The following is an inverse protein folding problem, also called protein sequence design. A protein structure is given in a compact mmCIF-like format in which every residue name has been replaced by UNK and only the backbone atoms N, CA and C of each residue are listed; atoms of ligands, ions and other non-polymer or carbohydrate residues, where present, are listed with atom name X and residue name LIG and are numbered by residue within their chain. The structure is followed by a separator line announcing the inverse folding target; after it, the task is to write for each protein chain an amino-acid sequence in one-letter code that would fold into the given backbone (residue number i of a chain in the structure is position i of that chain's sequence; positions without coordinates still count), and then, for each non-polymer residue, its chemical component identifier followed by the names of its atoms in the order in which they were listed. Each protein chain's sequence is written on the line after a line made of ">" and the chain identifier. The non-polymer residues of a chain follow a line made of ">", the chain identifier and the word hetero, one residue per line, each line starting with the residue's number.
data_IF_591887336649
#
_entry.id   IF_591887336649
#
_cell.length_a   1.000
_cell.length_b   1.000
_cell.length_c   1.000
_cell.angle_alpha   90.00
_cell.angle_beta   90.00
_cell.angle_gamma   90.00
#
_symmetry.space_group_name_H-M   'P 1'
#
loop_
_entity.id
_entity.type
_entity.pdbx_description
1 polymer ?
#
# COMPACT_ATOMS: atom_id res chain seq x y z
N UNK A 1 16.32 -5.60 2.39
CA UNK A 1 15.02 -4.97 1.87
C UNK A 1 15.18 -3.61 2.03
N UNK A 2 14.14 -2.74 1.46
CA UNK A 2 14.54 -1.09 1.28
C UNK A 2 13.17 -0.39 1.74
N UNK A 3 12.76 0.30 2.73
CA UNK A 3 11.58 0.71 3.19
C UNK A 3 11.73 2.26 3.37
N UNK A 4 10.30 2.52 2.24
CA UNK A 4 10.31 4.02 1.95
C UNK A 4 9.30 4.25 2.85
N UNK A 5 8.91 5.69 3.18
CA UNK A 5 7.62 6.31 3.40
C UNK A 5 6.82 7.72 2.53
N UNK A 6 6.15 7.32 2.23
CA UNK A 6 5.99 8.50 1.13
C UNK A 6 4.31 9.10 1.51
N UNK A 7 4.23 10.58 1.79
CA UNK A 7 3.09 11.10 2.50
C UNK A 7 2.32 11.65 1.31
N UNK A 8 0.66 11.17 1.38
CA UNK A 8 0.00 11.89 0.47
C UNK A 8 -0.37 13.44 0.98
N UNK A 9 -0.19 13.91 1.68
CA UNK A 9 -0.41 15.79 1.55
C UNK A 9 0.72 16.33 2.38
N UNK A 10 1.43 16.98 1.77
CA UNK A 10 2.27 18.09 2.25
C UNK A 10 2.28 18.89 3.44
N UNK A 11 0.92 19.08 4.01
CA UNK A 11 0.44 19.39 5.13
C UNK A 11 -0.16 19.01 6.61
N UNK A 12 -0.24 17.25 5.64
CA UNK A 12 -1.02 16.19 7.16
C UNK A 12 0.03 15.35 6.89
N UNK A 13 0.50 14.35 8.06
CA UNK A 13 1.23 13.34 8.10
C UNK A 13 0.41 11.84 8.63
N UNK A 14 -0.95 12.15 8.47
CA UNK A 14 -1.59 11.14 8.86
C UNK A 14 -2.13 10.00 7.89
N UNK A 15 -1.97 10.34 6.51
CA UNK A 15 -2.24 9.36 5.26
C UNK A 15 -0.49 9.53 4.46
N UNK A 16 -0.42 8.10 4.62
CA UNK A 16 0.96 7.42 4.07
C UNK A 16 1.39 6.50 3.71
N UNK A 17 1.80 6.05 2.22
CA UNK A 17 2.00 4.91 2.07
C UNK A 17 3.43 4.67 2.53
N UNK A 18 3.66 2.61 3.11
CA UNK A 18 4.71 2.05 3.35
C UNK A 18 5.17 1.70 2.32
N UNK A 19 6.22 1.27 1.73
CA UNK A 19 6.41 -0.05 0.98
C UNK A 19 8.05 -0.14 1.39
N UNK A 20 7.65 -1.81 1.19
CA UNK A 20 8.58 -2.37 1.38
C UNK A 20 8.99 -3.08 -0.12
N UNK A 21 10.43 -2.70 -0.39
CA UNK A 21 10.70 -3.47 -1.75
C UNK A 21 11.70 -4.18 -1.55
N UNK A 22 11.58 -5.17 -1.97
CA UNK A 22 12.46 -6.52 -2.08
C UNK A 22 13.60 -6.12 -3.74
N UNK A 23 14.90 -6.74 -3.08
CA UNK A 23 16.30 -6.64 -4.00
C UNK A 23 16.54 -5.57 -4.05
N UNK A 24 17.80 -5.09 -4.70
CA UNK A 24 18.35 -4.34 -6.08
C UNK A 24 17.96 -4.03 -7.14
N UNK A 25 17.69 -2.53 -7.14
CA UNK A 25 16.63 -1.97 -8.56
C UNK A 25 17.20 -2.78 -9.85
N UNK A 26 18.79 -2.93 -10.07
CA UNK A 26 19.55 -3.03 -10.77
C UNK A 26 18.76 -4.57 -11.56
N UNK A 27 18.40 -5.66 -10.47
CA UNK A 27 17.86 -6.94 -10.65
C UNK A 27 16.53 -6.96 -11.26
N UNK A 28 15.38 -5.89 -11.21
CA UNK A 28 14.75 -5.78 -11.87
C UNK A 28 14.36 -5.55 -13.32
N UNK A 29 15.76 -4.89 -13.83
CA UNK A 29 15.90 -4.55 -14.97
C UNK A 29 16.33 -6.23 -16.10
N UNK A 30 16.49 -7.13 -15.03
CA UNK A 30 16.72 -8.59 -15.77
C UNK A 30 15.80 -9.76 -15.66
N UNK A 31 15.00 -9.26 -14.16
CA UNK A 31 13.94 -10.36 -14.07
C UNK A 31 12.40 -10.36 -14.18
N UNK A 32 12.19 -9.05 -14.61
CA UNK A 32 11.24 -8.14 -14.92
C UNK A 32 11.22 -7.78 -13.59
N UNK A 33 9.71 -7.10 -13.74
CA UNK A 33 8.87 -6.39 -12.14
C UNK A 33 8.13 -7.50 -11.90
N UNK A 34 7.90 -7.06 -10.14
CA UNK A 34 7.20 -7.91 -8.82
C UNK A 34 5.98 -7.96 -9.36
N UNK A 35 5.04 -8.48 -8.70
CA UNK A 35 3.81 -8.02 -8.51
C UNK A 35 3.64 -7.27 -7.18
N UNK A 36 2.79 -6.39 -7.02
CA UNK A 36 2.69 -5.28 -6.18
C UNK A 36 1.36 -5.32 -5.27
N UNK A 37 1.42 -6.31 -3.97
CA UNK A 37 0.22 -6.00 -3.09
C UNK A 37 0.21 -4.61 -1.99
N UNK A 38 -0.86 -4.23 -2.41
CA UNK A 38 -1.21 -2.85 -1.48
C UNK A 38 -1.92 -3.54 -0.25
N UNK A 39 -2.00 -3.47 1.15
CA UNK A 39 -2.36 -3.81 1.91
C UNK A 39 -3.06 -3.01 2.60
N UNK A 40 -4.50 -2.41 3.45
CA UNK A 40 -5.54 -1.50 3.46
C UNK A 40 -5.75 -2.53 4.91
N UNK A 41 -4.65 -1.96 6.30
CA UNK A 41 -5.78 -2.49 7.59
C UNK A 41 -6.68 -2.11 8.01
N UNK A 42 -7.38 -3.20 9.06
CA UNK A 42 -8.32 -2.98 9.70
C UNK A 42 -8.16 -2.04 10.99
N UNK A 43 -9.13 -1.85 11.46
CA UNK A 43 -8.98 -0.99 12.97
C UNK A 43 -10.20 -0.07 12.88
N UNK A 44 -11.54 -0.39 12.54
CA UNK A 44 -12.80 0.22 12.18
C UNK A 44 -13.37 1.67 11.93
N UNK A 45 -11.68 2.21 11.18
CA UNK A 45 -11.96 3.59 10.84
C UNK A 45 -11.41 4.60 12.19
N UNK A 46 -11.26 3.83 13.22
CA UNK A 46 -10.47 4.95 14.40
C UNK A 46 -8.75 4.56 14.62
N UNK A 47 -8.47 3.30 13.79
CA UNK A 47 -6.30 3.03 13.59
C UNK A 47 -6.48 2.36 12.97
N UNK A 48 -5.45 2.05 12.79
CA UNK A 48 -5.23 1.13 11.18
C UNK A 48 -4.31 -0.16 12.47
N UNK A 49 -4.61 -1.38 12.17
CA UNK A 49 -4.22 -1.86 13.16
C UNK A 49 -2.80 -3.00 12.91
N UNK A 50 -1.84 -2.98 13.85
CA UNK A 50 -0.58 -3.40 13.62
C UNK A 50 -0.04 -4.76 13.27
N UNK A 51 -1.22 -5.42 13.53
CA UNK A 51 -1.20 -6.86 13.12
C UNK A 51 -1.12 -7.17 11.57
N UNK A 52 -1.67 -6.33 11.11
CA UNK A 52 -2.03 -6.29 9.41
C UNK A 52 -0.86 -5.27 8.08
N UNK A 53 0.17 -4.60 9.30
CA UNK A 53 0.81 -4.05 8.87
C UNK A 53 1.95 -4.68 8.76
N UNK A 54 2.65 -4.71 9.56
CA UNK A 54 4.41 -5.67 9.52
C UNK A 54 4.55 -6.89 9.01
N UNK A 55 3.85 -7.53 9.96
CA UNK A 55 4.10 -8.78 10.03
C UNK A 55 2.94 -9.87 8.42
N UNK A 56 2.46 -8.69 7.75
CA UNK A 56 1.42 -9.70 6.97
C UNK A 56 2.28 -8.92 5.52
N UNK A 57 2.91 -7.72 5.98
CA UNK A 57 4.02 -6.86 4.68
C UNK A 57 5.13 -8.29 4.68
N UNK A 58 5.60 -8.53 5.85
CA UNK A 58 7.14 -9.70 5.66
C UNK A 58 6.35 -10.86 5.35
N UNK A 59 5.33 -11.53 5.45
CA UNK A 59 4.56 -12.35 4.81
C UNK A 59 4.92 -12.55 3.34
N UNK A 60 4.40 -11.77 2.57
CA UNK A 60 4.26 -11.74 1.30
C UNK A 60 5.23 -10.87 0.44
N UNK A 61 5.97 -10.04 1.35
CA UNK A 61 7.57 -10.02 0.83
C UNK A 61 8.34 -10.86 0.46
N UNK A 62 8.30 -11.94 1.65
CA UNK A 62 8.83 -13.34 1.50
C UNK A 62 8.47 -14.06 0.12
N UNK A 63 7.31 -14.08 -0.30
CA UNK A 63 7.00 -14.34 -1.37
C UNK A 63 7.25 -13.82 -2.63
N UNK A 64 8.13 -12.70 -2.50
CA UNK A 64 8.98 -12.25 -3.75
C UNK A 64 7.45 -10.64 -4.24
N UNK A 65 6.95 -10.36 -3.46
CA UNK A 65 5.85 -9.05 -3.82
C UNK A 65 6.32 -7.96 -3.38
N UNK A 66 6.41 -6.90 -3.95
CA UNK A 66 6.77 -5.89 -4.03
C UNK A 66 5.24 -5.10 -2.78
N UNK A 67 5.73 -4.74 -0.98
CA UNK A 67 4.47 -4.56 -0.37
C UNK A 67 4.22 -3.36 0.28
N UNK A 68 3.15 -2.65 -0.06
CA UNK A 68 2.67 -1.42 0.29
C UNK A 68 1.48 -1.55 1.56
N UNK A 69 1.40 -0.98 2.76
CA UNK A 69 1.11 -0.50 3.37
C UNK A 69 -0.06 0.76 3.31
N UNK A 70 -0.64 0.67 3.24
CA UNK A 70 -1.54 2.10 3.34
C UNK A 70 -1.79 2.49 4.76
N UNK A 71 -1.60 3.67 5.43
CA UNK A 71 -2.61 4.21 6.49
C UNK A 71 -3.12 5.20 5.95
N UNK A 72 -4.83 5.02 5.67
CA UNK A 72 -5.63 6.04 5.41
C UNK A 72 -6.70 6.95 6.23
N UNK A 73 -7.33 7.81 5.88
CA UNK A 73 -7.87 8.90 6.79
C UNK A 73 -8.45 7.85 7.96
N UNK A 74 -8.74 8.50 8.91
CA UNK A 74 -9.07 7.96 10.23
C UNK A 74 -9.99 8.81 11.05
N UNK A 75 -10.99 8.47 11.58
CA UNK A 75 -11.12 8.82 12.85
C UNK A 75 -12.30 10.48 12.04
N UNK A 76 -12.22 11.46 11.97
CA UNK A 76 -13.23 13.08 11.88
C UNK A 76 -12.62 13.05 10.31
N UNK A 77 -11.21 12.24 9.60
CA UNK A 77 -11.51 12.41 8.33
C UNK A 77 -11.94 11.49 7.62
N UNK A 78 -12.30 10.21 7.91
CA UNK A 78 -12.53 8.94 7.75
C UNK A 78 -14.13 9.34 6.43
N UNK A 79 -14.40 10.31 6.09
CA UNK A 79 -15.89 10.66 6.16
C UNK A 79 -15.59 9.96 4.49
N UNK A 80 -16.98 9.06 4.21
CA UNK A 80 -16.76 8.89 2.81
C UNK A 80 -16.66 9.87 1.72
N UNK A 81 -15.86 9.75 0.84
CA UNK A 81 -15.08 8.45 0.38
C UNK A 81 -13.53 9.20 0.54
N UNK A 82 -13.27 9.21 1.39
CA UNK A 82 -11.72 9.53 1.87
C UNK A 82 -11.10 8.33 2.40
N UNK A 83 -11.23 7.44 2.49
CA UNK A 83 -10.28 6.28 2.56
C UNK A 83 -10.17 5.92 1.45
N UNK A 84 -11.24 5.84 0.61
CA UNK A 84 -11.47 5.23 -0.68
C UNK A 84 -10.45 5.71 -1.65
N UNK A 85 -10.67 7.33 -1.59
CA UNK A 85 -9.93 7.91 -2.49
C UNK A 85 -8.45 7.93 -1.92
N UNK A 86 -7.87 7.47 -0.73
CA UNK A 86 -6.21 7.15 0.11
C UNK A 86 -6.03 5.96 -0.78
N UNK A 87 -6.75 5.04 -0.92
CA UNK A 87 -6.11 4.06 -1.64
C UNK A 87 -6.17 4.26 -2.82
N UNK A 88 -7.14 5.06 -3.50
CA UNK A 88 -6.89 4.75 -4.76
C UNK A 88 -5.55 6.19 -5.81
N UNK A 89 -5.34 7.05 -4.16
CA UNK A 89 -4.01 7.27 -4.62
C UNK A 89 -3.07 6.40 -4.76
N UNK A 90 -2.84 5.47 -3.32
CA UNK A 90 -1.84 4.72 -3.71
C UNK A 90 -1.61 3.98 -4.74
N UNK A 91 -2.69 3.28 -5.26
CA UNK A 91 -2.85 2.64 -6.56
C UNK A 91 -2.32 3.19 -7.71
N UNK A 92 -2.40 4.75 -7.93
CA UNK A 92 -1.97 5.55 -8.99
C UNK A 92 -0.59 5.19 -8.67
N UNK A 93 -0.58 5.94 -7.78
CA UNK A 93 1.28 5.88 -7.11
C UNK A 93 2.42 4.86 -7.75
N UNK A 94 1.90 3.89 -7.18
CA UNK A 94 2.05 2.34 -7.33
C UNK A 94 2.17 2.44 -8.66
N UNK A 95 1.42 2.21 -9.56
CA UNK A 95 1.42 2.41 -10.76
C UNK A 95 2.53 3.37 -11.33
N UNK A 96 2.02 4.93 -11.40
CA UNK A 96 3.03 5.62 -11.82
C UNK A 96 4.32 5.56 -11.52
N UNK A 97 5.03 5.09 -10.47
CA UNK A 97 6.58 4.89 -10.18
C UNK A 97 6.92 3.41 -10.00
N UNK A 98 6.29 2.35 -11.15
CA UNK A 98 6.23 1.06 -11.34
C UNK A 98 7.36 0.69 -11.45
N UNK A 99 8.34 1.61 -11.95
CA UNK A 99 9.76 1.23 -12.64
C UNK A 99 10.79 1.34 -11.60
N UNK A 100 10.19 2.34 -10.45
CA UNK A 100 10.88 2.99 -9.10
C UNK A 100 10.97 1.87 -8.27
N UNK A 101 9.69 1.46 -8.15
CA UNK A 101 9.78 0.44 -7.00
C UNK A 101 9.78 -0.80 -7.91
N UNK A 102 9.90 -1.08 -8.81
CA UNK A 102 10.38 -2.61 -9.48
C UNK A 102 8.94 -3.45 -9.42
N UNK A 103 8.22 -2.86 -9.73
CA UNK A 103 6.77 -3.51 -9.76
C UNK A 103 6.36 -3.64 -11.87
N UNK A 104 5.23 -4.78 -11.83
CA UNK A 104 4.34 -4.65 -12.98
C UNK A 104 3.06 -3.91 -12.56
N UNK A 105 2.59 -2.92 -13.36
CA UNK A 105 1.81 -2.09 -13.43
C UNK A 105 0.39 -2.80 -13.62
N UNK A 106 0.80 -3.51 -14.19
CA UNK A 106 -0.37 -4.64 -14.85
C UNK A 106 -0.90 -5.75 -13.43
N UNK A 107 -0.02 -5.90 -12.36
CA UNK A 107 -0.20 -7.11 -11.31
C UNK A 107 -0.08 -6.36 -10.36
N UNK A 108 -1.29 -5.46 -9.79
CA UNK A 108 -1.13 -4.48 -8.39
C UNK A 108 -2.56 -5.38 -7.99
N UNK A 109 -2.59 -6.21 -6.63
CA UNK A 109 -3.10 -6.77 -6.09
C UNK A 109 -3.86 -5.48 -4.81
N UNK A 110 -5.07 -5.71 -3.93
CA UNK A 110 -5.13 -4.95 -3.11
C UNK A 110 -6.08 -5.92 -2.15
N UNK A 111 -5.22 -5.83 -0.68
CA UNK A 111 -5.71 -6.75 0.43
C UNK A 111 -6.37 -5.88 1.37
N UNK A 112 -7.88 -6.19 2.16
CA UNK A 112 -8.26 -5.71 3.06
C UNK A 112 -8.44 -6.17 3.91
N UNK A 113 -8.00 -5.81 5.51
CA UNK A 113 -8.60 -6.22 6.43
C UNK A 113 -10.00 -5.06 7.31
N UNK A 114 -11.25 -6.19 7.49
CA UNK A 114 -12.52 -5.57 8.33
C UNK A 114 -12.52 -4.07 7.39
N UNK A 115 -12.60 -2.61 8.37
CA UNK A 115 -12.67 -1.60 7.59
C UNK A 115 -11.82 -0.89 6.69
N UNK A 116 -10.66 -2.04 6.54
CA UNK A 116 -9.96 -1.73 5.24
C UNK A 116 -10.02 -2.68 4.52
N UNK A 117 -11.34 -3.61 4.61
CA UNK A 117 -11.83 -4.50 3.50
C UNK A 117 -12.60 -3.59 2.32
N UNK A 118 -13.74 -3.05 3.41
CA UNK A 118 -14.42 -1.87 2.67
C UNK A 118 -13.52 -0.71 1.84
N UNK A 119 -12.58 -0.06 2.56
CA UNK A 119 -11.88 0.48 1.50
C UNK A 119 -11.18 -0.10 0.12
N UNK A 120 -10.99 -1.66 0.52
CA UNK A 120 -10.02 -2.64 -0.73
C UNK A 120 -11.51 -2.49 -1.71
N UNK A 121 -12.69 -3.00 -1.07
CA UNK A 121 -13.72 -2.61 -2.23
C UNK A 121 -14.55 -1.99 -2.56
N UNK A 122 -14.00 -0.57 -2.23
CA UNK A 122 -14.51 0.68 -2.94
C UNK A 122 -13.81 1.17 -3.94
N UNK A 123 -12.46 0.04 -4.44
CA UNK A 123 -11.81 0.95 -5.55
C UNK A 123 -12.00 -0.04 -6.72
N UNK A 124 -13.31 -1.16 -5.94
CA UNK A 124 -13.57 -2.56 -7.48
C UNK A 124 -14.81 -1.55 -8.57
#
# INVERSE_FOLDING_TARGET
>A
MKLETIYRYPDRTDVFLTAYLLGAVDRCAFSGARPALLICPGGGFAACSNREEEPIAMHFAAQGYQVFVLQYSLGDQAAFPAPICDAAWAVRLIRGEAKRFCVDPYKVAVRGFSAGGDVAAGLS
#
